data_IF_309299630847
#
_entry.id   IF_309299630847
#
_cell.length_a   1.000
_cell.length_b   1.000
_cell.length_c   1.000
_cell.angle_alpha   90.00
_cell.angle_beta   90.00
_cell.angle_gamma   90.00
#
_symmetry.space_group_name_H-M   'P 1'
#
loop_
_entity.id
_entity.type
_entity.pdbx_description
1 polymer ?
#
# COMPACT_ATOMS: atom_id res chain seq x y z
N UNK A 1 6.03 19.35 2.11
CA UNK A 1 6.36 19.61 0.78
C UNK A 1 5.72 18.53 -0.02
N UNK A 2 5.97 18.82 -1.49
CA UNK A 2 5.53 17.84 -2.51
C UNK A 2 7.14 16.78 -2.53
N UNK A 3 7.55 15.93 -2.89
CA UNK A 3 7.97 14.60 -3.25
C UNK A 3 9.02 15.09 -3.85
N UNK A 4 9.90 15.18 -4.24
CA UNK A 4 10.65 15.63 -5.64
C UNK A 4 10.85 14.56 -6.65
N UNK A 5 11.07 14.94 -7.70
CA UNK A 5 11.37 14.08 -8.56
C UNK A 5 12.67 12.43 -8.19
N UNK A 6 13.51 13.18 -7.62
CA UNK A 6 14.81 12.81 -7.65
C UNK A 6 14.94 12.05 -6.23
N UNK A 7 14.04 12.93 -5.69
CA UNK A 7 13.46 11.92 -4.16
C UNK A 7 12.60 10.05 -4.17
N UNK A 8 11.73 10.33 -5.43
CA UNK A 8 11.31 9.56 -5.99
C UNK A 8 11.61 8.47 -6.36
N UNK A 9 12.97 8.77 -7.28
CA UNK A 9 13.80 7.94 -8.04
C UNK A 9 14.71 7.29 -7.44
N UNK A 10 15.21 8.20 -6.06
CA UNK A 10 15.89 7.35 -5.21
C UNK A 10 15.76 5.92 -4.51
N UNK A 11 14.44 6.41 -4.00
CA UNK A 11 13.23 5.40 -3.35
C UNK A 11 12.98 4.33 -4.64
N UNK A 12 12.53 4.35 -5.29
CA UNK A 12 12.29 3.59 -6.58
C UNK A 12 13.46 2.72 -6.60
N UNK A 13 14.90 3.50 -6.89
CA UNK A 13 16.03 2.47 -7.69
C UNK A 13 16.17 1.89 -6.68
N UNK A 14 16.13 2.15 -5.23
CA UNK A 14 16.75 1.60 -3.95
C UNK A 14 15.77 0.66 -3.77
N UNK A 15 14.53 0.50 -3.33
CA UNK A 15 13.46 0.11 -2.48
C UNK A 15 12.41 0.01 -3.28
N UNK A 16 12.35 -0.24 -4.52
CA UNK A 16 11.09 0.01 -5.34
C UNK A 16 10.70 -1.82 -5.23
N UNK A 17 11.77 -2.53 -5.07
CA UNK A 17 11.18 -4.22 -5.01
C UNK A 17 10.35 -4.11 -3.70
N UNK A 18 10.62 -3.53 -2.43
CA UNK A 18 9.58 -4.07 -1.11
C UNK A 18 8.93 -2.32 -1.47
N UNK A 19 8.93 -1.10 -1.71
CA UNK A 19 7.70 -0.47 -1.41
C UNK A 19 7.26 0.13 -2.21
N UNK A 20 6.17 1.12 -2.07
CA UNK A 20 5.34 1.74 -3.22
C UNK A 20 4.59 2.97 -2.10
N UNK A 21 4.04 3.38 -3.03
CA UNK A 21 2.83 4.50 -2.25
C UNK A 21 1.27 4.34 -2.59
N UNK A 22 0.97 4.76 -1.44
CA UNK A 22 -0.61 4.91 -0.99
C UNK A 22 -1.36 5.38 -2.20
N UNK A 23 -1.30 5.65 -3.41
CA UNK A 23 -1.78 5.84 -4.67
C UNK A 23 -2.52 4.78 -5.50
N UNK A 24 -3.74 5.29 -5.53
CA UNK A 24 -4.72 4.17 -7.06
C UNK A 24 -5.35 4.91 -7.83
N UNK A 25 -5.03 4.33 -9.07
CA UNK A 25 -5.88 5.17 -10.10
C UNK A 25 -7.77 4.87 -9.14
N UNK A 26 -8.27 5.83 -10.01
CA UNK A 26 -9.92 5.79 -9.64
C UNK A 26 -10.13 4.42 -10.28
N UNK A 27 -11.50 3.72 -10.26
CA UNK A 27 -12.23 2.69 -11.10
C UNK A 27 -12.80 3.25 -11.57
N UNK A 28 -13.36 3.44 -13.28
CA UNK A 28 -13.99 3.39 -13.55
C UNK A 28 -15.22 2.65 -13.56
N UNK A 29 -16.20 3.00 -12.68
CA UNK A 29 -17.17 2.19 -12.05
C UNK A 29 -18.32 2.28 -13.01
N UNK A 30 -18.57 3.44 -13.79
CA UNK A 30 -19.32 3.43 -15.23
C UNK A 30 -19.41 2.07 -15.94
N UNK A 31 -17.65 1.44 -16.60
CA UNK A 31 -18.21 0.24 -17.51
C UNK A 31 -18.43 -1.46 -16.62
N UNK A 32 -18.57 -1.02 -15.15
CA UNK A 32 -18.52 -2.61 -14.57
C UNK A 32 -19.94 -2.84 -13.61
N UNK A 33 -20.22 -3.61 -14.23
CA UNK A 33 -21.48 -4.04 -13.22
C UNK A 33 -21.53 -4.10 -11.73
N UNK A 34 -21.99 -3.15 -11.07
CA UNK A 34 -22.34 -3.21 -9.86
C UNK A 34 -22.88 -4.78 -9.18
N UNK A 35 -22.51 -6.22 -8.92
CA UNK A 35 -23.16 -6.88 -8.47
C UNK A 35 -23.24 -6.81 -6.89
N UNK A 36 -24.05 -6.66 -5.82
CA UNK A 36 -24.13 -6.22 -4.76
C UNK A 36 -23.33 -7.65 -3.89
N UNK A 37 -22.76 -7.79 -3.52
CA UNK A 37 -22.12 -9.18 -2.56
C UNK A 37 -22.36 -9.09 -0.99
N UNK A 38 -23.13 -8.20 -0.87
CA UNK A 38 -23.72 -7.97 0.43
C UNK A 38 -25.01 -8.38 0.46
N UNK A 39 -25.16 -8.63 1.81
CA UNK A 39 -27.05 -8.60 2.22
C UNK A 39 -27.54 -7.59 1.98
N UNK A 40 -28.53 -7.52 0.98
CA UNK A 40 -29.77 -6.12 0.54
C UNK A 40 -30.03 -5.33 1.93
N UNK A 41 -30.49 -5.88 2.99
CA UNK A 41 -30.41 -4.86 4.15
C UNK A 41 -28.75 -4.20 4.66
N UNK A 42 -27.99 -4.69 4.53
CA UNK A 42 -26.81 -4.07 5.26
C UNK A 42 -26.27 -2.73 3.88
N UNK A 43 -26.61 -3.44 2.75
CA UNK A 43 -26.24 -2.22 1.58
C UNK A 43 -27.18 -1.20 1.70
N UNK A 44 -28.62 -1.30 1.94
CA UNK A 44 -29.48 -0.38 2.08
C UNK A 44 -29.32 0.63 3.68
N UNK A 45 -28.96 -0.02 4.25
CA UNK A 45 -28.83 0.84 5.83
C UNK A 45 -26.99 1.54 5.81
N UNK A 46 -26.35 1.21 4.83
CA UNK A 46 -24.98 2.07 4.48
C UNK A 46 -25.44 3.33 3.44
N UNK A 47 -26.68 3.12 2.73
CA UNK A 47 -26.96 3.90 1.95
C UNK A 47 -27.89 5.02 2.82
N UNK A 48 -28.08 4.22 3.48
CA UNK A 48 -29.62 5.92 4.07
C UNK A 48 -28.50 6.14 4.93
N UNK A 49 -27.62 6.02 5.32
CA UNK A 49 -26.20 6.50 6.38
C UNK A 49 -25.34 7.55 5.36
N UNK A 50 -25.31 7.19 3.80
CA UNK A 50 -24.84 8.25 3.16
C UNK A 50 -23.30 7.73 3.03
N UNK A 51 -23.16 6.13 3.11
CA UNK A 51 -21.95 5.98 3.50
C UNK A 51 -22.07 4.94 2.14
N UNK A 52 -21.25 5.38 1.29
CA UNK A 52 -20.67 4.43 -0.04
C UNK A 52 -20.56 2.59 0.39
N UNK A 53 -20.80 1.70 0.16
CA UNK A 53 -20.82 0.65 0.37
C UNK A 53 -19.41 -0.12 -0.14
N UNK A 54 -18.30 -0.04 0.73
CA UNK A 54 -16.98 -0.70 -0.17
C UNK A 54 -17.11 -1.95 -0.93
N UNK A 55 -17.88 -2.91 -0.69
CA UNK A 55 -18.23 -3.92 -1.28
C UNK A 55 -18.70 -3.79 -2.74
N UNK A 56 -19.26 -2.37 -2.92
CA UNK A 56 -19.73 -2.53 -4.51
C UNK A 56 -18.60 -1.53 -4.94
N UNK A 57 -16.94 -1.64 -4.09
CA UNK A 57 -15.83 -0.81 -5.02
C UNK A 57 -15.24 -2.13 -4.98
N UNK A 58 -14.75 -2.88 -4.10
CA UNK A 58 -14.06 -4.15 -3.54
C UNK A 58 -14.76 -5.53 -4.65
N UNK A 59 -16.04 -5.48 -4.63
CA UNK A 59 -16.81 -6.81 -5.64
C UNK A 59 -16.49 -6.97 -6.87
N UNK A 60 -15.61 -4.94 -7.83
CA UNK A 60 -15.72 -4.92 -9.01
C UNK A 60 -14.32 -5.31 -9.39
N UNK A 61 -13.87 -6.38 -8.30
CA UNK A 61 -12.21 -6.68 -8.82
C UNK A 61 -11.56 -6.50 -9.60
N UNK A 62 -12.34 -7.00 -10.85
CA UNK A 62 -11.29 -6.18 -12.18
C UNK A 62 -10.94 -4.90 -12.52
N UNK A 63 -11.99 -4.03 -11.89
CA UNK A 63 -11.52 -2.44 -12.20
C UNK A 63 -10.41 -1.88 -10.95
N UNK A 64 -10.39 -2.49 -10.22
CA UNK A 64 -9.07 -2.40 -8.82
C UNK A 64 -7.59 -2.39 -10.02
N UNK A 65 -7.54 -2.91 -11.39
CA UNK A 65 -6.70 -3.27 -12.07
C UNK A 65 -5.39 -2.58 -11.70
N UNK A 66 -4.39 -3.18 -11.09
CA UNK A 66 -3.24 -2.51 -10.51
C UNK A 66 -2.63 -1.42 -11.67
N UNK A 67 -2.34 -0.33 -11.32
CA UNK A 67 -2.16 1.22 -11.69
C UNK A 67 -0.36 1.17 -12.20
N UNK A 68 -0.20 0.03 -12.66
CA UNK A 68 1.32 -0.05 -13.70
C UNK A 68 1.74 1.12 -13.24
N UNK A 69 1.40 1.46 -14.50
CA UNK A 69 1.84 3.14 -14.95
C UNK A 69 2.16 4.32 -14.38
N UNK A 70 1.58 4.19 -13.40
CA UNK A 70 1.41 5.30 -12.24
C UNK A 70 2.76 5.53 -11.80
N UNK A 71 3.82 4.72 -11.27
CA UNK A 71 4.80 5.04 -10.87
C UNK A 71 5.88 4.55 -11.90
N UNK A 72 6.10 3.97 -13.19
CA UNK A 72 6.59 3.86 -14.40
C UNK A 72 7.22 5.60 -14.93
N UNK A 73 6.23 6.53 -15.27
CA UNK A 73 6.05 7.33 -15.38
C UNK A 73 5.59 8.65 -15.07
N UNK A 74 6.17 8.80 -13.26
CA UNK A 74 5.22 9.56 -12.32
C UNK A 74 5.20 11.12 -12.93
N UNK A 75 4.13 11.63 -12.91
CA UNK A 75 3.81 13.15 -13.59
C UNK A 75 4.19 13.79 -12.33
N UNK A 76 4.56 15.19 -12.27
CA UNK A 76 4.49 16.18 -11.08
C UNK A 76 2.82 16.14 -10.54
N UNK A 77 1.87 15.71 -10.77
CA UNK A 77 0.55 15.77 -10.41
C UNK A 77 0.53 14.28 -9.07
N UNK A 78 1.40 13.63 -9.95
CA UNK A 78 1.33 12.44 -8.83
C UNK A 78 2.26 12.71 -7.70
N UNK A 79 3.56 13.34 -8.25
CA UNK A 79 4.91 13.94 -6.74
C UNK A 79 4.17 14.43 -6.18
N UNK A 80 3.07 15.72 -6.17
CA UNK A 80 2.43 16.18 -5.37
C UNK A 80 1.44 15.81 -4.62
N UNK A 81 0.73 14.21 -4.67
CA UNK A 81 -0.08 13.87 -4.12
C UNK A 81 0.55 12.60 -3.24
N UNK A 82 2.05 12.55 -3.55
CA UNK A 82 2.79 11.46 -2.49
C UNK A 82 2.89 12.27 -1.23
N UNK A 83 2.45 11.49 -0.12
CA UNK A 83 2.85 11.98 1.67
C UNK A 83 4.05 11.18 2.47
N UNK A 84 5.07 11.80 2.62
CA UNK A 84 6.29 10.58 3.02
C UNK A 84 5.86 11.16 4.37
N UNK A 85 4.95 11.75 4.98
CA UNK A 85 4.81 11.74 6.20
C UNK A 85 4.32 10.70 7.40
N UNK A 86 3.49 9.78 6.17
CA UNK A 86 3.15 8.95 6.93
C UNK A 86 3.41 7.60 6.33
N UNK A 87 3.27 6.78 6.84
CA UNK A 87 4.25 4.90 6.59
C UNK A 87 3.18 4.26 7.17
N UNK A 88 2.72 3.52 6.07
CA UNK A 88 1.83 2.29 5.86
C UNK A 88 2.97 0.90 6.08
N UNK A 89 2.86 0.46 7.11
CA UNK A 89 4.10 -0.56 7.49
C UNK A 89 3.20 -2.41 7.41
N UNK A 90 4.12 -2.79 6.69
CA UNK A 90 3.39 -4.12 6.43
C UNK A 90 4.70 -5.09 7.44
N UNK A 91 4.31 -6.00 7.64
CA UNK A 91 4.97 -7.26 8.39
C UNK A 91 6.21 -7.85 7.72
N UNK A 92 6.21 -8.60 6.08
CA UNK A 92 6.68 -8.87 5.34
C UNK A 92 6.36 -8.93 3.88
N UNK A 93 6.81 -8.87 3.09
CA UNK A 93 7.02 -9.16 1.63
C UNK A 93 6.45 -10.45 0.98
N UNK A 94 5.53 -11.13 1.73
CA UNK A 94 5.06 -12.50 1.11
C UNK A 94 4.61 -13.01 -0.13
N UNK A 95 4.56 -11.92 -0.97
CA UNK A 95 4.43 -12.49 -2.49
C UNK A 95 5.23 -12.56 -3.32
N UNK A 96 5.61 -13.29 -4.65
CA UNK A 96 6.54 -13.02 -4.98
C UNK A 96 6.98 -12.00 -6.06
N UNK A 97 8.05 -11.63 -6.86
CA UNK A 97 8.45 -10.61 -7.54
C UNK A 97 7.54 -10.00 -7.90
N UNK A 98 6.91 -8.81 -7.66
CA UNK A 98 6.21 -7.24 -7.97
C UNK A 98 6.92 -6.42 -8.81
N UNK A 99 6.44 -5.76 -9.56
CA UNK A 99 6.96 -4.66 -10.53
C UNK A 99 7.39 -3.53 -9.59
N UNK A 100 8.42 -2.86 -9.70
CA UNK A 100 9.35 -2.05 -8.91
C UNK A 100 7.86 -1.27 -8.68
N UNK A 101 7.95 -0.60 -7.00
CA UNK A 101 6.41 0.21 -6.66
C UNK A 101 5.54 -0.53 -7.04
N UNK A 102 5.38 -1.76 -6.76
CA UNK A 102 4.05 -2.38 -7.14
C UNK A 102 3.74 -3.09 -5.65
N UNK A 103 4.89 -3.15 -4.55
CA UNK A 103 4.27 -4.04 -3.31
C UNK A 103 3.29 -3.19 -3.06
N UNK A 104 1.71 -3.93 -2.40
CA UNK A 104 0.63 -3.54 -2.07
C UNK A 104 -0.44 -2.77 -3.20
N UNK A 105 0.16 -3.30 -4.36
CA UNK A 105 -0.79 -2.84 -5.75
C UNK A 105 -1.63 -4.34 -6.56
N UNK A 106 -1.13 -5.61 -5.63
CA UNK A 106 -2.11 -6.86 -6.17
C UNK A 106 -3.49 -6.50 -6.08
N UNK A 107 -4.16 -7.58 -7.06
CA UNK A 107 -5.41 -8.03 -7.01
C UNK A 107 -6.28 -8.44 -5.48
N UNK A 108 -5.04 -8.73 -4.78
CA UNK A 108 -6.19 -8.98 -3.33
C UNK A 108 -6.79 -8.28 -2.62
N UNK A 109 -8.11 -9.14 -1.89
CA UNK A 109 -9.07 -8.81 -1.73
C UNK A 109 -8.81 -7.60 -0.40
N UNK A 110 -7.67 -8.01 0.77
CA UNK A 110 -7.06 -7.37 1.39
C UNK A 110 -6.56 -6.10 0.94
N UNK A 111 -5.85 -5.72 0.40
CA UNK A 111 -5.13 -4.79 -0.96
C UNK A 111 -6.51 -3.90 -1.11
N UNK A 112 -7.45 -4.35 -1.72
CA UNK A 112 -8.69 -3.33 -1.91
C UNK A 112 -9.47 -2.95 -0.70
N UNK A 113 -9.55 -3.28 0.14
CA UNK A 113 -9.86 -2.72 2.02
C UNK A 113 -9.18 -1.87 1.80
N UNK A 114 -7.79 -2.43 2.06
CA UNK A 114 -6.74 -1.17 2.23
C UNK A 114 -6.81 0.26 1.32
N UNK A 115 -7.39 -0.15 0.34
CA UNK A 115 -7.01 0.97 -0.65
C UNK A 115 -8.09 2.02 -0.56
N UNK A 116 -9.17 1.20 -0.33
CA UNK A 116 -10.74 2.02 0.03
C UNK A 116 -10.97 2.71 1.25
N UNK A 117 -10.15 2.41 2.17
CA UNK A 117 -9.93 2.84 3.45
C UNK A 117 -9.01 4.26 3.72
N UNK A 118 -8.11 3.99 2.80
CA UNK A 118 -6.91 5.04 2.30
C UNK A 118 -7.53 6.31 1.57
N UNK A 119 -8.41 6.07 0.54
CA UNK A 119 -8.45 6.85 -0.96
C UNK A 119 -9.18 8.29 0.02
N UNK A 120 -9.93 8.38 0.73
CA UNK A 120 -10.10 9.79 1.16
C UNK A 120 -9.78 10.40 2.35
N UNK A 121 -8.57 9.42 3.16
CA UNK A 121 -8.12 9.69 4.16
C UNK A 121 -6.89 10.65 3.94
N UNK A 122 -6.22 11.03 5.39
CA UNK A 122 -5.11 11.63 5.08
C UNK A 122 -3.81 11.10 4.23
N UNK A 123 -4.19 9.66 5.12
CA UNK A 123 -2.84 8.63 3.91
C UNK A 123 -3.43 8.40 3.12
N UNK A 124 -3.62 9.21 2.09
CA UNK A 124 -4.04 9.06 0.87
C UNK A 124 -2.19 9.65 0.04
N UNK A 125 -1.31 8.58 -0.56
CA UNK A 125 0.17 9.52 -1.23
C UNK A 125 0.78 8.96 -0.15
N UNK A 126 0.84 7.82 1.21
CA UNK A 126 1.48 7.79 2.33
C UNK A 126 2.39 6.71 1.34
N UNK A 127 3.40 6.41 1.96
CA UNK A 127 4.83 5.95 1.66
C UNK A 127 4.36 4.46 2.57
N UNK A 128 4.53 3.58 1.41
CA UNK A 128 3.97 1.91 2.07
C UNK A 128 5.31 0.97 1.85
N UNK A 129 5.62 0.36 2.58
CA UNK A 129 7.02 -0.71 2.38
C UNK A 129 6.80 -1.94 3.54
N UNK A 130 7.42 -2.67 3.77
CA UNK A 130 7.06 -3.91 4.52
C UNK A 130 8.96 -3.77 5.21
N UNK A 131 8.67 -3.94 7.09
CA UNK A 131 9.61 -4.04 7.53
C UNK A 131 10.29 -5.14 7.33
N UNK A 132 10.11 -6.84 7.15
CA UNK A 132 11.38 -7.66 7.31
C UNK A 132 10.88 -8.00 5.45
N UNK A 133 11.60 -7.72 4.76
CA UNK A 133 12.00 -7.65 3.03
C UNK A 133 12.56 -8.65 2.47
N UNK A 134 13.84 -9.62 3.23
CA UNK A 134 14.72 -10.43 2.58
C UNK A 134 14.13 -12.31 2.87
N UNK A 135 12.80 -12.06 3.41
CA UNK A 135 12.17 -13.50 3.79
C UNK A 135 10.61 -13.43 3.88
N UNK A 136 10.26 -14.36 2.60
CA UNK A 136 8.55 -14.62 2.29
C UNK A 136 8.26 -15.13 2.89
N UNK A 137 7.19 -15.27 4.07
CA UNK A 137 6.34 -16.37 4.88
C UNK A 137 5.02 -15.47 4.95
N UNK A 138 4.40 -16.28 4.31
CA UNK A 138 2.89 -15.97 4.64
C UNK A 138 2.36 -15.90 5.86
N UNK A 139 2.84 -17.10 6.56
CA UNK A 139 1.92 -17.71 7.69
C UNK A 139 3.02 -16.85 8.75
N UNK A 140 2.45 -15.66 9.38
CA UNK A 140 2.43 -14.31 10.15
C UNK A 140 3.43 -15.65 11.61
N UNK A 141 3.13 -16.60 11.83
CA UNK A 141 3.21 -17.18 13.67
C UNK A 141 4.77 -18.07 12.86
N UNK A 142 4.75 -18.37 11.84
CA UNK A 142 6.00 -19.26 11.18
C UNK A 142 7.09 -17.51 11.17
N UNK A 143 6.84 -17.23 10.28
CA UNK A 143 7.61 -15.85 10.70
C UNK A 143 8.31 -15.61 11.84
N UNK A 144 6.82 -15.43 12.56
CA UNK A 144 7.35 -14.67 13.76
C UNK A 144 8.13 -15.67 14.86
N UNK A 145 8.14 -16.79 14.98
CA UNK A 145 9.20 -18.06 15.32
C UNK A 145 10.82 -17.79 14.82
N UNK A 146 10.61 -18.02 13.78
CA UNK A 146 12.20 -17.81 12.70
C UNK A 146 12.95 -16.31 13.08
N UNK A 147 12.11 -14.98 13.09
CA UNK A 147 12.59 -14.08 13.73
C UNK A 147 12.73 -14.10 15.26
N UNK A 148 12.19 -14.88 16.13
CA UNK A 148 12.93 -14.70 17.28
C UNK A 148 14.40 -15.30 17.75
N UNK A 149 14.44 -17.02 16.32
CA UNK A 149 15.64 -17.77 16.70
C UNK A 149 16.69 -17.04 15.54
N UNK A 150 16.17 -16.28 14.66
CA UNK A 150 17.43 -15.17 14.21
C UNK A 150 17.48 -13.28 14.52
N UNK A 151 17.81 -13.42 15.48
CA UNK A 151 17.82 -12.55 16.18
C UNK A 151 18.84 -11.28 15.47
N UNK A 152 19.96 -11.58 14.80
CA UNK A 152 20.63 -10.54 13.83
C UNK A 152 19.85 -10.32 12.28
N UNK A 153 19.47 -11.41 12.07
CA UNK A 153 18.25 -10.93 10.47
C UNK A 153 17.24 -10.15 10.80
N UNK A 154 16.54 -10.30 12.31
CA UNK A 154 15.75 -9.50 12.90
C UNK A 154 16.28 -7.84 12.73
N UNK A 155 17.55 -7.77 13.56
CA UNK A 155 18.05 -6.31 13.84
C UNK A 155 18.42 -5.76 12.65
N UNK A 156 19.15 -6.91 11.76
CA UNK A 156 19.25 -6.21 10.31
C UNK A 156 17.79 -5.61 9.69
N UNK A 157 16.96 -6.24 9.49
CA UNK A 157 15.77 -5.79 8.60
C UNK A 157 15.45 -4.58 9.14
N UNK A 158 15.41 -4.17 10.54
CA UNK A 158 15.21 -2.99 11.59
C UNK A 158 16.07 -1.61 11.00
N UNK A 159 17.57 -1.89 10.98
CA UNK A 159 18.43 -0.69 10.75
C UNK A 159 18.36 -0.59 9.17
N UNK A 160 17.51 -1.47 8.41
CA UNK A 160 17.40 -1.35 7.17
C UNK A 160 15.96 -0.40 6.96
N UNK A 161 15.35 -0.69 7.34
CA UNK A 161 13.68 0.28 7.64
C UNK A 161 14.07 1.28 7.85
N UNK A 162 14.82 1.86 8.91
CA UNK A 162 15.06 2.87 9.68
C UNK A 162 16.22 3.58 8.49
N UNK A 163 17.25 3.17 7.67
CA UNK A 163 17.84 3.59 6.96
C UNK A 163 17.07 4.34 5.59
N UNK A 164 15.95 3.22 5.30
CA UNK A 164 15.20 3.26 4.14
C UNK A 164 13.97 4.91 4.21
N UNK A 165 13.60 4.84 5.48
CA UNK A 165 12.64 5.92 6.30
C UNK A 165 13.43 6.97 6.20
N UNK A 166 15.19 6.77 6.12
CA UNK A 166 15.82 8.36 6.45
C UNK A 166 15.79 8.92 5.13
N UNK A 167 15.59 8.29 3.96
CA UNK A 167 15.88 8.70 2.82
C UNK A 167 14.83 9.63 2.61
N UNK A 168 13.41 9.13 3.36
CA UNK A 168 12.76 10.26 2.96
C UNK A 168 12.58 11.60 3.42
N UNK A 169 13.50 11.83 3.58
CA UNK A 169 13.80 13.17 4.69
C UNK A 169 12.55 14.30 5.60
N UNK A 170 11.72 13.32 6.20
CA UNK A 170 11.33 13.60 6.97
C UNK A 170 11.54 13.30 8.62
N UNK A 171 11.44 14.03 9.71
CA UNK A 171 12.22 13.95 10.64
C UNK A 171 11.07 13.27 12.00
N UNK A 172 9.98 13.03 11.76
CA UNK A 172 8.98 12.37 12.45
C UNK A 172 7.97 11.82 11.76
N UNK A 173 8.10 10.84 11.06
CA UNK A 173 6.78 10.36 10.47
C UNK A 173 5.97 9.44 11.41
N UNK A 174 4.77 9.42 10.86
CA UNK A 174 4.05 8.28 11.65
C UNK A 174 3.82 7.31 10.66
N UNK A 175 4.09 6.19 11.94
CA UNK A 175 4.18 4.82 11.51
C UNK A 175 2.84 4.32 11.74
N UNK A 176 1.94 3.78 10.69
CA UNK A 176 0.89 2.52 10.93
C UNK A 176 0.85 1.21 10.61
N UNK A 177 1.24 0.58 11.53
CA UNK A 177 1.42 -0.92 11.37
C UNK A 177 -0.02 -1.44 10.81
N UNK A 178 -0.28 -2.62 9.81
CA UNK A 178 -1.25 -2.80 8.56
C UNK A 178 -1.62 -4.18 9.51
#
# INVERSE_FOLDING_TARGET
>A
MPVSKDLFNKIRDKHGEYASWAIWQEPDLSTVPLKPKMMPEVTKKLDAMGIESPYNIIGTGASLAMDIDIFQNVSEEILCKLNPNFILLGLNFSTGKVNTLMNFHSKDGNIGKLRYAIRKSPFSGAYMTDIIKNYSEPNAKELMKYLRENKEFEQKNVRDFENEISILGTENPVIIAL
#
